data_IF_721205441729
#
_entry.id   IF_721205441729
#
_cell.length_a   1.000
_cell.length_b   1.000
_cell.length_c   1.000
_cell.angle_alpha   90.00
_cell.angle_beta   90.00
_cell.angle_gamma   90.00
#
_symmetry.space_group_name_H-M   'P 1'
#
loop_
_entity.id
_entity.type
_entity.pdbx_description
1 polymer ?
#
# COMPACT_ATOMS: atom_id res chain seq x y z
N UNK A 1 -18.17 -0.06 -0.24
CA UNK A 1 -17.06 0.84 -0.15
C UNK A 1 -17.36 2.68 0.22
N UNK A 2 -17.22 3.12 0.33
CA UNK A 2 -17.47 4.68 1.02
C UNK A 2 -16.83 5.72 0.54
N UNK A 3 -17.34 6.78 -0.45
CA UNK A 3 -17.19 7.81 -1.64
C UNK A 3 -15.88 8.50 -0.89
N UNK A 4 -16.32 8.84 0.44
CA UNK A 4 -15.73 10.22 1.30
C UNK A 4 -14.30 9.00 1.61
N UNK A 5 -14.18 7.90 1.49
CA UNK A 5 -12.69 7.21 2.07
C UNK A 5 -11.61 6.97 0.69
N UNK A 6 -12.40 6.88 -0.52
CA UNK A 6 -11.79 7.26 -1.59
C UNK A 6 -11.09 8.37 -1.63
N UNK A 7 -12.16 8.72 -1.24
CA UNK A 7 -11.70 11.10 -1.76
C UNK A 7 -10.31 11.47 -0.88
N UNK A 8 -10.82 10.96 0.64
CA UNK A 8 -9.53 11.20 1.69
C UNK A 8 -8.35 10.39 0.92
N UNK A 9 -8.63 9.08 0.53
CA UNK A 9 -6.97 8.93 0.13
C UNK A 9 -6.69 9.55 -1.09
N UNK A 10 -7.55 9.44 -2.00
CA UNK A 10 -6.71 10.62 -2.98
C UNK A 10 -6.51 11.41 -2.64
N UNK A 11 -6.83 12.98 -2.01
CA UNK A 11 -6.92 14.08 -1.31
C UNK A 11 -5.07 14.11 -0.47
N UNK A 12 -5.21 12.93 -0.46
CA UNK A 12 -3.37 12.75 0.82
C UNK A 12 -2.68 12.07 0.36
N UNK A 13 -2.71 11.22 -1.08
CA UNK A 13 -1.98 10.65 -2.29
C UNK A 13 -1.33 12.29 -3.19
N UNK A 14 -2.35 13.18 -3.22
CA UNK A 14 -2.14 14.49 -3.93
C UNK A 14 -1.44 15.34 -3.14
N UNK A 15 -1.46 15.30 -2.03
CA UNK A 15 -0.93 16.67 -0.61
C UNK A 15 0.77 16.34 -0.37
N UNK A 16 1.06 14.96 -0.85
CA UNK A 16 2.41 14.52 0.08
C UNK A 16 3.01 13.87 -1.67
N UNK A 17 2.64 14.17 -2.97
CA UNK A 17 3.50 13.76 -4.42
C UNK A 17 4.76 14.25 -3.97
N UNK A 18 5.61 13.27 -4.42
CA UNK A 18 6.80 13.90 -4.31
C UNK A 18 7.39 14.21 -5.63
N UNK A 19 8.51 14.95 -6.00
CA UNK A 19 8.65 15.37 -8.11
C UNK A 19 8.98 13.93 -8.46
N UNK A 20 9.67 12.55 -7.62
CA UNK A 20 9.49 11.38 -8.02
C UNK A 20 8.73 11.20 -8.58
N UNK A 21 7.63 10.72 -8.09
CA UNK A 21 6.03 10.49 -8.69
C UNK A 21 5.63 10.98 -9.70
N UNK A 22 5.77 12.66 -9.85
CA UNK A 22 5.39 13.54 -10.76
C UNK A 22 6.07 12.73 -11.88
N UNK A 23 7.23 12.54 -11.89
CA UNK A 23 8.52 12.26 -12.91
C UNK A 23 8.00 10.76 -13.83
N UNK A 24 7.19 9.92 -12.59
CA UNK A 24 7.35 8.71 -13.14
C UNK A 24 5.56 8.42 -13.86
N UNK A 25 4.72 9.49 -13.49
CA UNK A 25 3.66 9.62 -14.47
C UNK A 25 3.58 10.33 -15.71
N UNK A 26 4.91 11.13 -15.52
CA UNK A 26 5.17 12.12 -16.96
C UNK A 26 5.73 10.89 -17.86
N UNK A 27 6.30 10.18 -17.06
CA UNK A 27 7.10 9.11 -17.80
C UNK A 27 5.99 7.73 -18.44
N UNK A 28 5.17 7.99 -18.01
CA UNK A 28 4.23 6.52 -18.40
C UNK A 28 3.70 7.07 -19.32
N UNK A 29 3.03 8.43 -19.05
CA UNK A 29 2.38 9.31 -20.04
C UNK A 29 2.78 9.49 -21.64
N UNK A 30 4.25 9.93 -21.47
CA UNK A 30 5.07 10.14 -22.26
C UNK A 30 5.59 8.94 -23.26
N UNK A 31 5.71 7.70 -22.52
CA UNK A 31 5.21 6.25 -23.19
C UNK A 31 4.30 5.65 -24.15
N UNK A 32 3.55 6.01 -23.59
CA UNK A 32 1.98 5.94 -24.09
C UNK A 32 1.73 7.02 -25.34
N UNK A 33 1.89 8.08 -25.29
CA UNK A 33 2.01 8.69 -26.19
C UNK A 33 2.54 8.52 -27.45
N UNK A 34 4.16 7.85 -27.06
CA UNK A 34 4.90 7.58 -28.26
C UNK A 34 4.79 6.30 -28.61
N UNK A 35 3.62 5.47 -28.01
CA UNK A 35 2.85 3.98 -28.88
C UNK A 35 2.05 4.17 -29.68
N UNK A 36 1.24 5.47 -29.35
CA UNK A 36 0.13 5.56 -30.19
C UNK A 36 0.66 6.17 -31.43
N UNK A 37 2.05 7.28 -31.16
CA UNK A 37 2.75 7.70 -32.84
C UNK A 37 2.82 6.25 -33.46
N UNK A 38 3.57 5.75 -32.97
CA UNK A 38 4.19 4.60 -33.62
C UNK A 38 3.19 3.97 -34.51
N UNK A 39 1.69 3.34 -33.45
CA UNK A 39 0.70 2.97 -34.04
C UNK A 39 0.18 3.39 -35.24
N UNK A 40 0.21 4.78 -35.24
CA UNK A 40 -0.77 5.87 -36.16
C UNK A 40 0.46 5.94 -37.49
N UNK A 41 1.66 5.78 -37.08
CA UNK A 41 2.67 5.70 -38.47
C UNK A 41 2.09 4.37 -39.22
N UNK A 42 2.08 3.45 -38.23
CA UNK A 42 1.64 1.46 -38.69
C UNK A 42 0.11 1.39 -39.30
N UNK A 43 -0.32 2.62 -39.52
CA UNK A 43 -1.96 2.51 -39.99
C UNK A 43 -2.65 1.78 -40.81
N UNK A 44 -1.59 1.88 -42.16
CA UNK A 44 -1.71 0.66 -43.30
C UNK A 44 -2.19 -0.81 -43.03
N UNK A 45 -1.41 -1.23 -41.71
CA UNK A 45 -1.77 -2.37 -41.30
C UNK A 45 -2.65 -2.44 -40.15
N UNK A 46 -4.15 -2.43 -40.39
CA UNK A 46 -4.90 -2.36 -38.80
C UNK A 46 -4.12 -3.09 -37.62
N UNK A 47 -4.57 -4.79 -38.07
CA UNK A 47 -4.06 -5.46 -37.21
C UNK A 47 -3.01 -5.34 -36.44
N UNK A 48 -1.65 -4.70 -37.07
CA UNK A 48 -0.27 -4.94 -36.65
C UNK A 48 -0.38 -3.31 -35.31
N UNK A 49 -1.38 -2.65 -35.90
CA UNK A 49 -1.03 -1.30 -34.68
C UNK A 49 -2.30 -1.76 -34.06
N UNK A 50 -3.41 -2.77 -33.95
CA UNK A 50 -3.93 -2.89 -32.85
C UNK A 50 -3.03 -3.39 -32.04
N UNK A 51 -2.23 -4.67 -32.67
CA UNK A 51 -1.52 -5.27 -31.21
C UNK A 51 -0.34 -4.17 -30.76
N UNK A 52 -0.18 -3.22 -31.15
CA UNK A 52 1.22 -2.33 -30.89
C UNK A 52 0.75 -1.14 -29.27
N UNK A 53 -1.01 -1.47 -29.91
CA UNK A 53 -1.69 -0.42 -29.09
C UNK A 53 -1.92 -1.33 -27.43
N UNK A 54 -1.92 -2.63 -27.98
CA UNK A 54 -2.43 -2.93 -26.60
C UNK A 54 -1.30 -3.80 -26.10
N UNK A 55 0.04 -3.80 -26.85
CA UNK A 55 1.18 -3.71 -25.72
C UNK A 55 1.63 -2.74 -24.98
N UNK A 56 1.63 -1.36 -26.04
CA UNK A 56 1.42 -0.10 -25.14
C UNK A 56 0.94 0.34 -23.77
N UNK A 57 -0.42 -0.33 -24.05
CA UNK A 57 -1.37 -0.60 -22.59
C UNK A 57 -0.42 -1.15 -21.48
N UNK A 58 -0.05 -2.40 -21.98
CA UNK A 58 0.44 -3.36 -21.14
C UNK A 58 2.22 -3.26 -20.41
N UNK A 59 2.57 -2.47 -21.51
CA UNK A 59 3.70 -1.88 -20.97
C UNK A 59 3.89 -0.54 -20.07
N UNK A 60 2.70 0.38 -20.14
CA UNK A 60 2.89 1.55 -19.60
C UNK A 60 2.31 1.20 -18.07
N UNK A 61 1.38 0.40 -18.14
CA UNK A 61 1.02 -0.21 -16.40
C UNK A 61 1.83 -1.04 -16.32
N UNK A 62 2.81 -2.12 -16.75
CA UNK A 62 4.08 -2.13 -16.02
C UNK A 62 5.01 -1.37 -15.45
N UNK A 63 4.93 -0.53 -16.63
CA UNK A 63 6.34 0.92 -15.74
C UNK A 63 6.20 1.72 -14.60
N UNK A 64 4.01 1.72 -14.52
CA UNK A 64 3.55 2.42 -13.39
C UNK A 64 4.05 1.50 -12.14
N UNK A 65 3.41 0.27 -12.47
CA UNK A 65 3.79 -0.82 -11.15
C UNK A 65 4.69 -0.68 -10.99
N UNK A 66 5.84 -0.79 -11.33
CA UNK A 66 7.34 -1.39 -11.58
C UNK A 66 8.15 -0.41 -10.59
N UNK A 67 7.67 0.95 -11.79
CA UNK A 67 8.29 2.13 -11.32
C UNK A 67 7.72 2.00 -9.50
N UNK A 68 6.45 2.66 -9.47
CA UNK A 68 5.56 2.91 -7.71
C UNK A 68 6.54 1.68 -6.99
N UNK A 69 6.69 0.51 -7.38
CA UNK A 69 7.45 -0.67 -5.85
C UNK A 69 8.87 -0.06 -5.82
N UNK A 70 9.45 -0.04 -7.30
CA UNK A 70 10.99 0.86 -6.89
C UNK A 70 10.73 1.88 -5.96
N UNK A 71 10.09 3.19 -6.11
CA UNK A 71 10.45 4.28 -5.10
C UNK A 71 9.84 3.58 -4.16
N UNK A 72 8.67 2.83 -3.80
CA UNK A 72 8.78 2.24 -2.19
C UNK A 72 9.52 1.82 -1.88
N UNK A 73 9.60 0.72 -2.39
CA UNK A 73 10.91 -0.02 -1.60
C UNK A 73 12.84 0.66 -1.49
N UNK A 74 12.98 1.25 -2.89
CA UNK A 74 14.10 2.02 -2.55
C UNK A 74 14.74 3.48 -1.93
N UNK A 75 13.53 4.32 -2.19
CA UNK A 75 13.24 5.61 -1.64
C UNK A 75 12.50 5.58 -0.74
N UNK A 76 11.71 5.25 -0.54
CA UNK A 76 10.82 4.74 0.57
C UNK A 76 11.05 3.96 1.81
N UNK A 77 12.13 3.05 1.38
CA UNK A 77 12.27 2.28 2.56
C UNK A 77 11.91 2.12 3.89
N UNK A 78 11.50 1.68 4.54
CA UNK A 78 10.81 1.18 6.26
C UNK A 78 10.31 -0.08 6.26
N UNK A 79 10.76 -0.04 7.74
CA UNK A 79 10.67 -1.36 8.38
C UNK A 79 9.55 -1.26 9.18
N UNK A 80 8.44 -1.77 9.16
CA UNK A 80 7.34 -2.06 10.30
C UNK A 80 7.81 -3.40 10.95
N UNK A 81 7.96 -3.29 12.50
CA UNK A 81 7.92 -4.73 12.90
C UNK A 81 6.34 -4.70 14.51
N UNK A 82 6.25 -5.83 14.22
CA UNK A 82 5.31 -6.39 15.30
C UNK A 82 6.17 -6.31 16.99
N UNK A 83 5.85 -5.40 17.67
CA UNK A 83 6.52 -5.63 18.93
C UNK A 83 5.46 -6.42 19.99
N UNK A 84 4.70 -6.26 20.09
CA UNK A 84 3.55 -6.78 21.01
C UNK A 84 2.07 -7.13 20.96
N UNK A 85 1.33 -7.84 21.11
CA UNK A 85 -0.11 -8.30 20.61
C UNK A 85 -0.62 -8.73 22.09
N UNK A 86 -1.65 -7.83 22.52
CA UNK A 86 -2.25 -8.15 23.38
C UNK A 86 -3.74 -8.27 24.04
N UNK A 87 -4.58 -9.27 23.91
CA UNK A 87 -5.92 -9.35 24.20
C UNK A 87 -6.39 -8.80 25.40
N UNK A 88 -7.07 -8.43 25.83
CA UNK A 88 -7.48 -8.09 27.15
C UNK A 88 -8.92 -8.53 27.17
N UNK A 89 -9.02 -9.78 28.10
CA UNK A 89 -10.49 -10.28 28.36
C UNK A 89 -11.45 -9.44 29.16
N UNK A 90 -11.36 -8.61 29.86
CA UNK A 90 -11.58 -8.05 30.78
C UNK A 90 -12.54 -6.82 29.78
N UNK A 91 -11.86 -5.98 29.29
CA UNK A 91 -12.72 -4.89 28.00
C UNK A 91 -12.73 -5.60 26.96
N UNK A 92 -12.61 -6.99 26.51
CA UNK A 92 -12.85 -7.34 24.91
C UNK A 92 -12.06 -6.33 24.21
N UNK A 93 -10.48 -5.97 24.31
CA UNK A 93 -9.96 -5.20 23.62
C UNK A 93 -8.32 -5.72 22.93
N UNK A 94 -8.68 -5.13 21.86
CA UNK A 94 -6.83 -5.92 21.49
C UNK A 94 -5.91 -4.83 20.90
N UNK A 95 -5.07 -5.03 21.61
CA UNK A 95 -4.13 -3.93 21.81
C UNK A 95 -2.58 -4.22 20.95
N UNK A 96 -2.42 -3.61 19.92
CA UNK A 96 -1.33 -3.96 19.23
C UNK A 96 -0.25 -2.87 18.97
N UNK A 97 0.65 -3.09 19.51
CA UNK A 97 2.18 -2.44 19.65
C UNK A 97 2.93 -2.71 18.68
N UNK A 98 3.46 -1.87 18.09
CA UNK A 98 4.14 -1.83 16.71
C UNK A 98 5.30 -0.51 16.51
N UNK A 99 6.39 -1.45 16.03
CA UNK A 99 7.79 -0.28 15.81
C UNK A 99 7.64 -0.10 14.33
N UNK A 100 8.00 1.79 13.91
CA UNK A 100 8.32 1.57 12.95
C UNK A 100 9.87 2.57 12.68
N UNK A 101 10.77 2.17 11.69
CA UNK A 101 11.93 2.60 11.65
C UNK A 101 12.37 3.25 9.74
N UNK A 102 12.68 4.52 9.93
CA UNK A 102 12.79 4.57 8.82
C UNK A 102 14.11 4.11 8.51
N UNK A 103 14.43 3.26 7.28
CA UNK A 103 15.64 2.74 6.96
C UNK A 103 16.18 4.03 5.63
N UNK A 104 14.94 4.76 4.75
CA UNK A 104 15.32 5.41 3.83
C UNK A 104 16.25 6.93 4.37
N UNK A 105 16.75 7.22 3.29
CA UNK A 105 18.03 8.55 3.10
C UNK A 105 17.21 9.63 3.37
N UNK A 106 15.73 9.97 3.43
CA UNK A 106 15.10 10.90 3.85
C UNK A 106 14.35 11.18 5.10
N UNK A 107 13.79 12.05 5.21
CA UNK A 107 13.02 12.24 6.49
C UNK A 107 11.43 12.01 6.21
N UNK A 108 10.68 10.82 6.73
CA UNK A 108 8.92 11.03 6.42
C UNK A 108 8.72 12.08 7.03
N UNK A 109 8.01 12.37 6.56
CA UNK A 109 6.58 13.53 7.71
C UNK A 109 5.63 13.47 7.50
N UNK A 110 4.83 11.87 6.66
CA UNK A 110 3.68 11.96 6.84
C UNK A 110 3.62 10.63 6.74
N UNK A 111 2.99 9.79 7.62
CA UNK A 111 3.27 8.39 7.65
C UNK A 111 1.30 7.60 7.98
N UNK A 112 0.97 6.78 6.74
CA UNK A 112 -0.39 6.42 7.04
C UNK A 112 -0.15 4.70 7.50
N UNK A 113 -0.19 3.80 8.43
CA UNK A 113 -0.55 2.84 8.90
C UNK A 113 -1.37 2.35 8.98
N UNK A 114 -1.89 1.72 8.61
CA UNK A 114 -3.02 0.33 8.54
C UNK A 114 -2.57 -0.86 9.44
N UNK A 115 -3.07 -1.15 10.64
CA UNK A 115 -3.45 -2.63 11.16
C UNK A 115 -3.90 -3.07 10.75
N UNK A 116 -4.29 -4.44 10.33
CA UNK A 116 -5.11 -5.36 9.79
C UNK A 116 -4.99 -6.55 10.78
N UNK A 117 -6.28 -7.15 11.13
CA UNK A 117 -6.51 -8.28 12.19
C UNK A 117 -7.03 -9.29 11.57
N UNK A 118 -6.51 -10.24 10.94
CA UNK A 118 -6.68 -11.90 10.20
C UNK A 118 -7.07 -12.85 10.96
N UNK A 119 -8.11 -13.30 10.68
CA UNK A 119 -8.66 -14.63 11.09
C UNK A 119 -7.60 -16.03 11.06
N UNK A 120 -7.05 -16.38 12.05
CA UNK A 120 -5.51 -17.55 12.37
C UNK A 120 -6.34 -18.47 11.22
N UNK A 121 -5.67 -18.97 10.09
CA UNK A 121 -5.68 -19.86 9.17
C UNK A 121 -5.72 -21.95 9.56
N UNK A 122 -7.02 -22.19 9.23
CA UNK A 122 -6.71 -23.54 9.30
C UNK A 122 -6.47 -24.53 8.55
N UNK A 123 -5.25 -25.09 8.60
CA UNK A 123 -4.52 -25.56 7.66
C UNK A 123 -5.83 -26.84 6.65
N UNK A 124 -6.69 -27.54 6.95
CA UNK A 124 -7.36 -28.19 6.49
C UNK A 124 -8.28 -27.53 5.18
N UNK A 125 -8.24 -26.55 5.39
CA UNK A 125 -9.52 -25.66 4.11
C UNK A 125 -8.83 -25.02 3.66
N UNK A 126 -8.28 -24.71 2.20
CA UNK A 126 -7.07 -24.01 1.01
C UNK A 126 -8.80 -23.34 0.83
N UNK A 127 -9.61 -22.81 0.36
CA UNK A 127 -10.23 -21.83 -0.70
C UNK A 127 -11.08 -21.14 0.76
N UNK A 128 -11.10 -21.90 1.88
CA UNK A 128 -11.69 -20.85 3.08
C UNK A 128 -10.59 -19.67 3.27
N UNK A 129 -9.91 -20.70 3.62
CA UNK A 129 -8.13 -19.96 3.99
C UNK A 129 -7.95 -18.69 3.00
N UNK A 130 -7.84 -18.96 1.75
CA UNK A 130 -7.93 -17.47 0.92
C UNK A 130 -8.50 -16.52 1.29
N UNK A 131 -10.14 -16.63 1.21
CA UNK A 131 -11.02 -15.64 1.91
C UNK A 131 -10.83 -14.83 2.92
N UNK A 132 -10.32 -15.92 4.03
CA UNK A 132 -9.85 -15.10 5.40
C UNK A 132 -8.78 -14.48 5.29
N UNK A 133 -7.60 -14.96 4.39
CA UNK A 133 -6.49 -13.56 4.07
C UNK A 133 -6.94 -12.54 3.36
N UNK A 134 -7.75 -13.07 3.03
CA UNK A 134 -8.43 -10.71 2.15
C UNK A 134 -9.47 -10.27 2.40
N UNK A 135 -10.11 -10.89 3.50
CA UNK A 135 -10.93 -9.76 4.68
C UNK A 135 -10.74 -9.98 5.69
N UNK A 136 -9.95 -8.20 6.40
CA UNK A 136 -9.40 -8.90 7.78
C UNK A 136 -11.11 -8.49 8.54
N UNK A 137 -10.76 -8.97 9.79
CA UNK A 137 -11.86 -9.00 10.79
C UNK A 137 -11.92 -7.85 11.13
N UNK A 138 -10.87 -7.08 11.46
CA UNK A 138 -11.01 -5.63 12.10
C UNK A 138 -9.74 -4.90 11.06
N UNK A 139 -10.05 -3.38 10.75
CA UNK A 139 -9.03 -2.42 10.11
C UNK A 139 -9.53 -1.57 10.51
N UNK A 140 -7.78 -0.79 11.23
CA UNK A 140 -7.74 0.51 11.67
C UNK A 140 -6.83 1.24 10.83
N UNK A 141 -6.77 2.38 10.49
CA UNK A 141 -5.58 3.49 9.90
C UNK A 141 -5.42 4.36 10.68
N UNK A 142 -4.42 4.50 10.95
CA UNK A 142 -3.72 5.82 11.85
C UNK A 142 -2.96 6.72 10.88
N UNK A 143 -2.96 8.01 10.61
CA UNK A 143 -2.34 9.15 9.99
C UNK A 143 -1.59 9.74 10.91
N UNK A 144 -0.07 9.25 10.96
CA UNK A 144 0.94 10.27 11.84
C UNK A 144 1.44 11.26 11.03
N UNK A 145 1.54 13.24 11.69
CA UNK A 145 1.97 13.70 10.93
C UNK A 145 3.12 14.40 11.81
N UNK A 146 4.54 13.77 11.89
CA UNK A 146 5.49 13.64 12.79
C UNK A 146 6.53 13.36 11.72
N UNK A 147 7.54 14.08 11.86
CA UNK A 147 8.82 13.86 11.08
C UNK A 147 9.13 12.44 11.76
N UNK A 148 9.72 11.52 11.09
CA UNK A 148 10.94 10.94 11.10
C UNK A 148 12.16 10.93 10.54
N UNK A 149 13.27 10.92 11.37
CA UNK A 149 14.66 10.99 10.70
C UNK A 149 14.74 9.99 10.00
N UNK A 150 15.68 9.96 9.36
CA UNK A 150 16.40 8.81 8.74
C UNK A 150 17.15 7.65 9.71
N UNK A 151 16.75 6.40 9.94
CA UNK A 151 17.35 5.63 10.84
C UNK A 151 16.74 5.66 12.21
N UNK A 152 15.69 6.75 12.35
CA UNK A 152 14.93 7.11 13.68
C UNK A 152 13.64 5.59 13.39
N UNK A 153 13.47 5.40 14.37
CA UNK A 153 12.25 4.14 15.43
C UNK A 153 11.29 5.35 16.07
N UNK A 154 9.89 4.96 15.71
CA UNK A 154 8.97 5.40 16.53
C UNK A 154 8.36 4.02 16.54
N UNK A 155 7.86 4.11 17.89
CA UNK A 155 6.78 3.39 18.92
C UNK A 155 5.69 3.29 19.01
N UNK A 156 4.67 2.61 18.04
CA UNK A 156 3.07 3.00 17.91
C UNK A 156 2.12 1.92 18.17
N UNK A 157 1.04 2.51 19.15
CA UNK A 157 0.04 1.74 19.50
C UNK A 157 -1.18 2.04 19.13
N UNK A 158 -1.88 1.03 18.54
CA UNK A 158 -3.37 1.22 18.22
C UNK A 158 -4.33 -0.21 18.52
N UNK A 159 -5.45 0.35 19.64
CA UNK A 159 -6.32 -0.30 20.26
C UNK A 159 -7.76 -0.89 19.52
N UNK A 160 -8.37 -1.79 19.20
CA UNK A 160 -9.87 -2.24 18.95
C UNK A 160 -10.24 -2.51 19.78
N UNK A 161 -11.73 -1.36 20.01
CA UNK A 161 -12.35 -2.08 20.75
C UNK A 161 -13.41 -3.06 20.01
N UNK A 162 -14.09 -3.92 21.48
CA UNK A 162 -15.10 -4.96 20.91
C UNK A 162 -14.96 -6.24 20.15
N UNK A 163 -13.53 -6.73 20.63
CA UNK A 163 -13.15 -7.58 19.93
C UNK A 163 -13.41 -8.94 20.03
N UNK A 164 -14.56 -9.46 20.12
CA UNK A 164 -15.36 -11.07 20.16
C UNK A 164 -14.39 -12.26 19.38
N UNK A 165 -13.00 -11.68 18.88
CA UNK A 165 -12.65 -13.20 17.95
C UNK A 165 -11.87 -13.61 18.95
N UNK A 166 -11.67 -14.42 20.15
CA UNK A 166 -10.62 -14.96 21.26
C UNK A 166 -9.07 -14.52 20.95
N UNK A 167 -8.48 -15.24 20.97
CA UNK A 167 -7.00 -15.90 20.99
C UNK A 167 -6.00 -15.60 19.60
N UNK A 168 -6.88 -16.76 18.65
CA UNK A 168 -6.48 -17.15 17.58
C UNK A 168 -6.87 -16.25 15.92
N UNK A 169 -5.69 -14.97 16.07
CA UNK A 169 -5.81 -13.69 14.97
C UNK A 169 -4.41 -13.89 14.71
N UNK A 170 -4.16 -13.16 13.65
CA UNK A 170 -2.97 -12.82 12.87
C UNK A 170 -3.23 -11.40 12.77
N UNK A 171 -1.90 -10.74 13.11
CA UNK A 171 -2.05 -8.91 12.32
C UNK A 171 -1.22 -8.89 11.72
N UNK A 172 -1.21 -7.84 10.62
CA UNK A 172 -0.60 -7.63 9.44
C UNK A 172 -0.45 -5.80 9.53
N UNK A 173 0.71 -5.48 9.48
CA UNK A 173 0.75 -4.46 9.34
C UNK A 173 1.58 -3.94 8.13
N UNK A 174 0.57 -2.65 7.32
CA UNK A 174 0.90 -2.06 6.14
C UNK A 174 0.91 -0.59 6.57
N UNK A 175 2.70 -0.10 6.03
CA UNK A 175 2.75 1.25 6.64
C UNK A 175 2.78 1.57 4.75
N UNK A 176 2.81 3.43 4.52
CA UNK A 176 2.63 3.99 3.81
C UNK A 176 2.86 5.56 4.08
N UNK A 177 4.57 5.99 3.91
CA UNK A 177 5.24 7.11 4.38
C UNK A 177 5.73 7.67 3.48
N UNK A 178 5.82 9.23 3.57
CA UNK A 178 6.40 10.01 2.26
C UNK A 178 6.94 11.50 3.11
#
# INVERSE_FOLDING_TARGET
>A
MNVQHIREQMIFYTAHLHLIDFLLMALVVFFFIITLFIALIVRNKPTFAFIIIFLGILCSLSIAYLGYFLIDTKVRSRIASLDNAQFFVYDNSLSVDYSLTNTSKKSFKFCKIKVEVFRKSDENNTFKNLIHLLKPLRSKSTTIEKTISPNQTINLKTKFSDFNEGQDFDIKINSKCF
#
